data_IF_979796028061
#
_entry.id   IF_979796028061
#
_cell.length_a   1.000
_cell.length_b   1.000
_cell.length_c   1.000
_cell.angle_alpha   90.00
_cell.angle_beta   90.00
_cell.angle_gamma   90.00
#
_symmetry.space_group_name_H-M   'P 1'
#
loop_
_entity.id
_entity.type
_entity.pdbx_description
1 polymer ?
#
# COMPACT_ATOMS: atom_id res chain seq x y z
N UNK A 1 17.65 -14.71 71.01
CA UNK A 1 16.44 -14.23 70.09
C UNK A 1 16.90 -13.47 68.89
N UNK A 2 16.61 -14.43 67.67
CA UNK A 2 15.70 -15.12 67.11
C UNK A 2 14.40 -14.10 66.52
N UNK A 3 13.96 -14.49 64.96
CA UNK A 3 13.08 -13.70 64.73
C UNK A 3 13.50 -13.23 63.40
N UNK A 4 13.80 -12.98 62.14
CA UNK A 4 13.00 -13.45 60.92
C UNK A 4 12.48 -12.50 60.15
N UNK A 5 13.26 -12.35 58.75
CA UNK A 5 12.92 -13.17 57.36
C UNK A 5 11.70 -12.47 56.99
N UNK A 6 11.62 -11.68 55.42
CA UNK A 6 10.85 -11.57 54.95
C UNK A 6 11.41 -10.43 53.66
N UNK A 7 11.96 -11.05 52.77
CA UNK A 7 11.73 -11.45 50.97
C UNK A 7 10.53 -10.97 51.03
N UNK A 8 10.70 -9.76 49.96
CA UNK A 8 9.78 -9.23 49.07
C UNK A 8 10.42 -9.25 47.67
N UNK A 9 9.79 -10.58 47.33
CA UNK A 9 10.08 -11.20 45.79
C UNK A 9 9.28 -10.70 44.64
N UNK A 10 9.09 -10.03 43.58
CA UNK A 10 8.88 -10.88 42.42
C UNK A 10 6.64 -10.04 42.31
N UNK A 11 7.07 -8.59 42.20
CA UNK A 11 5.70 -8.18 41.34
C UNK A 11 6.23 -7.98 40.35
N UNK A 12 5.84 -9.44 39.52
CA UNK A 12 5.97 -9.48 38.25
C UNK A 12 4.55 -8.72 37.37
N UNK A 13 5.25 -8.08 36.44
CA UNK A 13 4.22 -7.04 35.76
C UNK A 13 4.17 -8.05 34.48
N UNK A 14 2.63 -8.77 34.59
CA UNK A 14 2.24 -9.65 33.84
C UNK A 14 1.74 -8.76 32.45
N UNK A 15 3.08 -9.20 31.66
CA UNK A 15 2.75 -8.44 30.39
C UNK A 15 2.43 -9.36 29.16
N UNK A 16 1.58 -8.69 28.96
CA UNK A 16 0.12 -9.47 27.99
C UNK A 16 0.79 -9.68 26.66
N UNK A 17 0.98 -10.34 26.19
CA UNK A 17 2.17 -10.99 24.80
C UNK A 17 0.77 -10.40 24.01
N UNK A 18 0.73 -9.55 23.24
CA UNK A 18 -0.20 -9.16 21.90
C UNK A 18 0.76 -10.03 20.96
N UNK A 19 -0.06 -10.77 19.95
CA UNK A 19 0.32 -11.53 19.07
C UNK A 19 -0.08 -10.69 17.48
N UNK A 20 0.74 -10.13 16.95
CA UNK A 20 -0.06 -8.89 15.65
C UNK A 20 0.77 -9.72 14.43
N UNK A 21 0.54 -10.09 13.69
CA UNK A 21 0.89 -10.39 12.14
C UNK A 21 0.48 -9.16 11.09
N UNK A 22 1.33 -9.02 10.43
CA UNK A 22 1.38 -8.12 9.40
C UNK A 22 1.82 -8.36 8.05
N UNK A 23 1.41 -8.69 7.21
CA UNK A 23 1.92 -8.81 5.68
C UNK A 23 1.84 -8.00 4.50
N UNK A 24 2.62 -7.76 3.85
CA UNK A 24 2.70 -7.01 2.77
C UNK A 24 3.30 -7.18 1.36
N UNK A 25 3.22 -7.04 0.18
CA UNK A 25 3.53 -7.25 -0.50
C UNK A 25 4.08 -6.68 -1.85
N UNK A 26 5.48 -6.75 -2.29
CA UNK A 26 6.53 -5.62 -2.87
C UNK A 26 6.24 -5.55 -4.37
N UNK A 27 6.49 -4.40 -5.02
CA UNK A 27 6.89 -3.91 -6.43
C UNK A 27 7.83 -3.18 -6.74
N UNK A 28 8.51 -3.38 -8.01
CA UNK A 28 9.78 -3.09 -8.54
C UNK A 28 10.22 -2.40 -10.30
N UNK A 29 10.25 -1.39 -10.46
CA UNK A 29 10.38 -0.22 -11.09
C UNK A 29 11.62 -0.47 -12.28
N UNK A 30 11.29 -0.10 -13.71
CA UNK A 30 12.05 0.16 -14.42
C UNK A 30 12.27 1.24 -15.29
N UNK A 31 13.53 1.52 -15.82
CA UNK A 31 13.40 2.98 -16.63
C UNK A 31 13.89 3.05 -17.81
N UNK A 32 13.43 4.53 -18.77
CA UNK A 32 13.79 4.19 -20.31
C UNK A 32 13.77 5.33 -20.69
N UNK A 33 14.95 5.38 -21.48
CA UNK A 33 15.67 6.66 -21.87
C UNK A 33 15.78 6.69 -23.51
N UNK A 34 15.00 7.42 -24.43
CA UNK A 34 14.93 7.76 -25.69
C UNK A 34 16.46 8.53 -25.41
N UNK A 35 16.57 8.29 -27.31
CA UNK A 35 17.39 8.92 -28.12
C UNK A 35 17.25 9.59 -29.54
N UNK A 36 17.28 10.77 -29.70
CA UNK A 36 16.60 11.59 -30.78
C UNK A 36 17.56 11.54 -31.95
N UNK A 37 16.93 11.65 -33.44
CA UNK A 37 16.95 11.59 -34.73
C UNK A 37 18.08 12.59 -34.79
N UNK A 38 19.03 12.56 -36.23
CA UNK A 38 20.07 13.92 -36.58
C UNK A 38 19.29 13.63 -37.91
N UNK A 39 19.35 15.01 -38.36
CA UNK A 39 18.81 16.46 -39.83
C UNK A 39 19.51 16.24 -41.03
N UNK A 40 18.89 15.50 -41.89
CA UNK A 40 19.58 15.28 -43.39
C UNK A 40 18.88 15.81 -44.65
N UNK A 41 19.32 17.04 -45.17
CA UNK A 41 19.10 17.51 -46.77
C UNK A 41 17.46 17.98 -47.09
N UNK A 42 17.64 19.15 -47.20
CA UNK A 42 16.52 20.14 -48.44
C UNK A 42 16.64 19.40 -49.57
N UNK A 43 15.85 19.46 -50.35
CA UNK A 43 15.60 19.38 -51.88
C UNK A 43 15.57 20.86 -52.30
N UNK A 44 15.60 21.33 -53.58
CA UNK A 44 15.48 22.51 -54.52
C UNK A 44 13.85 22.38 -54.77
N UNK A 45 13.49 23.71 -54.63
CA UNK A 45 12.29 24.16 -55.19
C UNK A 45 11.96 24.44 -56.73
N UNK A 46 11.70 24.21 -57.63
CA UNK A 46 10.97 24.42 -58.38
C UNK A 46 9.96 25.00 -58.74
N UNK A 47 9.35 26.90 -59.40
CA UNK A 47 8.50 27.55 -59.20
C UNK A 47 7.51 26.78 -59.79
N UNK A 48 6.39 26.34 -59.55
CA UNK A 48 5.52 26.10 -60.14
C UNK A 48 4.19 27.36 -60.24
N UNK A 49 3.39 27.86 -60.96
CA UNK A 49 2.52 28.75 -61.49
C UNK A 49 1.49 29.06 -60.44
N UNK A 50 1.03 30.10 -59.43
CA UNK A 50 0.17 30.41 -59.20
C UNK A 50 -1.43 30.12 -59.07
N UNK A 51 -1.89 28.66 -59.30
CA UNK A 51 -3.31 28.72 -59.18
C UNK A 51 -3.97 29.41 -57.88
N UNK A 52 -5.63 30.00 -57.95
CA UNK A 52 -6.39 30.12 -56.78
C UNK A 52 -6.48 28.80 -56.23
N UNK A 53 -6.50 27.95 -55.39
CA UNK A 53 -7.49 27.24 -54.70
C UNK A 53 -8.29 27.83 -54.00
N UNK A 54 -9.56 27.17 -54.71
CA UNK A 54 -10.81 27.61 -53.62
C UNK A 54 -10.46 26.73 -52.12
N UNK A 55 -10.06 27.63 -51.07
CA UNK A 55 -10.20 26.85 -49.83
C UNK A 55 -11.26 27.09 -49.36
N UNK A 56 -12.29 25.97 -49.80
CA UNK A 56 -13.26 25.72 -48.86
C UNK A 56 -12.87 25.38 -47.16
N UNK A 57 -13.17 26.87 -46.29
CA UNK A 57 -13.12 27.14 -45.06
C UNK A 57 -13.23 25.40 -44.33
N UNK A 58 -12.19 24.87 -44.19
CA UNK A 58 -12.41 23.59 -43.73
C UNK A 58 -12.87 23.76 -41.99
N UNK A 59 -14.19 23.86 -41.92
CA UNK A 59 -14.31 24.23 -40.32
C UNK A 59 -14.06 23.30 -39.36
N UNK A 60 -13.46 23.56 -38.63
CA UNK A 60 -13.38 22.57 -37.36
C UNK A 60 -14.02 21.92 -36.93
N UNK A 61 -14.26 20.38 -36.46
CA UNK A 61 -15.27 19.71 -35.86
C UNK A 61 -16.07 20.47 -35.14
N UNK A 62 -17.40 19.50 -34.86
CA UNK A 62 -18.12 20.21 -33.35
C UNK A 62 -17.37 19.27 -32.12
N UNK A 63 -16.55 20.63 -31.55
CA UNK A 63 -16.63 19.94 -29.92
C UNK A 63 -17.71 19.19 -29.60
N UNK A 64 -18.49 18.89 -29.47
CA UNK A 64 -19.66 18.36 -28.95
C UNK A 64 -19.91 16.98 -29.51
N UNK A 65 -20.04 16.85 -31.61
CA UNK A 65 -20.16 16.06 -32.09
C UNK A 65 -19.23 15.04 -31.56
N UNK A 66 -17.65 15.45 -31.80
CA UNK A 66 -16.33 14.66 -31.61
C UNK A 66 -16.42 14.08 -30.11
N UNK A 67 -17.00 14.92 -29.08
CA UNK A 67 -16.94 13.96 -27.58
C UNK A 67 -18.39 13.38 -27.31
N UNK A 68 -19.21 12.97 -28.11
CA UNK A 68 -20.18 12.25 -28.70
C UNK A 68 -19.44 10.94 -28.86
N UNK A 69 -18.88 11.00 -30.23
CA UNK A 69 -18.62 9.83 -31.05
C UNK A 69 -17.56 9.29 -29.84
N UNK A 70 -16.58 9.88 -28.79
CA UNK A 70 -15.54 9.36 -27.69
C UNK A 70 -16.16 8.22 -26.53
N UNK A 71 -17.65 8.58 -26.59
CA UNK A 71 -18.55 8.01 -25.44
C UNK A 71 -18.30 6.53 -25.50
N UNK A 72 -18.03 5.39 -26.28
CA UNK A 72 -17.52 4.39 -26.59
C UNK A 72 -16.29 3.84 -25.48
N UNK A 73 -15.60 4.99 -25.12
CA UNK A 73 -14.50 4.69 -24.27
C UNK A 73 -14.88 4.95 -22.67
N UNK A 74 -15.72 5.06 -22.26
CA UNK A 74 -16.80 4.84 -21.24
C UNK A 74 -16.30 6.30 -20.13
N UNK A 75 -15.58 7.35 -20.80
CA UNK A 75 -15.03 8.24 -19.92
C UNK A 75 -16.31 9.13 -19.69
N UNK A 76 -16.41 10.00 -18.67
CA UNK A 76 -17.23 11.09 -18.79
C UNK A 76 -17.59 12.41 -19.47
N UNK A 77 -18.37 12.42 -19.86
CA UNK A 77 -18.57 13.60 -20.93
C UNK A 77 -17.49 15.20 -20.78
N UNK A 78 -17.47 15.33 -19.63
CA UNK A 78 -16.65 16.46 -19.50
C UNK A 78 -15.05 16.16 -19.49
N UNK A 79 -14.51 15.24 -19.76
CA UNK A 79 -13.21 14.88 -19.92
C UNK A 79 -13.22 14.57 -21.53
N UNK A 80 -14.80 13.80 -21.99
CA UNK A 80 -14.47 13.78 -23.47
C UNK A 80 -13.95 14.91 -24.54
N UNK A 81 -15.18 15.90 -24.12
CA UNK A 81 -15.17 17.32 -24.18
C UNK A 81 -13.90 18.01 -24.06
N UNK A 82 -12.68 17.82 -22.83
CA UNK A 82 -11.47 18.02 -23.19
C UNK A 82 -10.51 18.03 -24.38
N UNK A 83 -11.04 15.86 -24.31
CA UNK A 83 -10.46 15.15 -25.12
C UNK A 83 -10.30 16.12 -26.78
N UNK A 84 -11.91 16.21 -26.73
CA UNK A 84 -12.02 16.75 -28.66
C UNK A 84 -11.54 18.47 -28.14
N UNK A 85 -11.59 19.07 -27.70
CA UNK A 85 -10.90 20.60 -27.31
C UNK A 85 -9.61 19.99 -27.95
N UNK A 86 -8.67 19.86 -27.21
CA UNK A 86 -7.73 19.19 -27.06
C UNK A 86 -6.77 18.78 -28.55
N UNK A 87 -7.74 17.57 -28.84
CA UNK A 87 -7.16 17.35 -30.03
C UNK A 87 -7.55 18.22 -31.55
N UNK A 88 -8.91 19.02 -31.31
CA UNK A 88 -9.09 20.00 -32.37
C UNK A 88 -7.99 20.95 -32.04
N UNK A 89 -7.70 21.83 -31.28
CA UNK A 89 -6.63 23.12 -30.77
C UNK A 89 -5.00 22.36 -31.23
N UNK A 90 -5.11 21.54 -31.39
CA UNK A 90 -3.62 20.39 -31.96
C UNK A 90 -4.01 20.22 -33.45
N UNK A 91 -4.99 20.75 -34.34
CA UNK A 91 -5.50 20.55 -35.76
C UNK A 91 -5.07 19.39 -35.82
N UNK A 92 -5.49 18.34 -35.26
CA UNK A 92 -5.73 16.88 -35.48
C UNK A 92 -7.31 16.17 -34.62
N UNK A 93 -8.13 16.51 -35.15
CA UNK A 93 -9.29 15.94 -34.41
C UNK A 93 -9.33 14.34 -34.56
N UNK A 94 -8.71 14.07 -35.47
CA UNK A 94 -8.58 12.38 -35.94
C UNK A 94 -7.87 11.79 -34.96
N UNK A 95 -6.90 12.42 -34.07
CA UNK A 95 -6.18 12.26 -33.15
C UNK A 95 -6.98 11.88 -31.47
N UNK A 96 -8.28 12.39 -31.58
CA UNK A 96 -9.40 12.36 -30.12
C UNK A 96 -9.39 10.78 -29.84
N UNK A 97 -9.79 10.46 -30.98
CA UNK A 97 -9.98 8.53 -30.45
C UNK A 97 -8.72 8.09 -29.73
N UNK A 98 -8.16 8.02 -30.07
CA UNK A 98 -6.73 7.97 -29.27
C UNK A 98 -6.17 8.16 -28.36
N UNK A 99 -6.13 9.52 -28.14
CA UNK A 99 -6.47 10.71 -27.02
C UNK A 99 -7.21 10.08 -25.63
N UNK A 100 -8.72 9.89 -26.10
CA UNK A 100 -9.37 9.23 -24.69
C UNK A 100 -9.29 7.65 -24.60
N UNK A 101 -8.66 6.51 -25.58
CA UNK A 101 -8.04 5.70 -25.16
C UNK A 101 -7.08 5.43 -24.34
N UNK A 102 -6.12 6.65 -25.07
CA UNK A 102 -4.91 6.61 -23.79
C UNK A 102 -5.09 7.40 -22.22
N UNK A 103 -6.39 8.33 -22.28
CA UNK A 103 -6.69 9.17 -20.94
C UNK A 103 -7.39 7.53 -20.17
N UNK A 104 -8.52 6.72 -20.81
CA UNK A 104 -8.82 5.89 -20.23
C UNK A 104 -8.11 4.59 -19.74
N UNK A 105 -6.95 4.65 -20.65
CA UNK A 105 -5.87 3.79 -20.27
C UNK A 105 -5.33 3.75 -18.89
N UNK A 106 -4.91 5.38 -18.66
CA UNK A 106 -4.50 5.74 -17.70
C UNK A 106 -5.05 5.57 -16.28
N UNK A 107 -6.78 5.63 -16.34
CA UNK A 107 -7.75 5.59 -15.42
C UNK A 107 -7.58 3.76 -15.01
N UNK A 108 -8.64 4.32 -13.11
CA UNK A 108 -8.52 2.52 -12.63
C UNK A 108 -9.78 2.30 -13.47
N UNK A 109 -9.27 1.06 -13.68
CA UNK A 109 -10.57 -0.39 -14.79
C UNK A 109 -10.37 -1.49 -14.57
N UNK A 110 -11.10 -2.03 -14.90
CA UNK A 110 -10.87 -3.66 -14.95
C UNK A 110 -9.68 -4.04 -15.66
N UNK A 111 -8.83 -5.17 -14.88
CA UNK A 111 -7.98 -5.88 -15.82
C UNK A 111 -7.84 -7.61 -15.65
N UNK A 112 -7.12 -8.38 -16.83
CA UNK A 112 -7.26 -9.48 -17.05
C UNK A 112 -5.86 -9.98 -16.02
N UNK A 113 -6.26 -11.11 -14.79
CA UNK A 113 -4.80 -11.29 -14.25
C UNK A 113 -4.57 -12.67 -15.09
N UNK A 114 -3.37 -12.44 -16.32
CA UNK A 114 -2.64 -13.65 -16.21
C UNK A 114 -1.72 -14.11 -16.15
N UNK A 115 -1.25 -13.38 -14.92
CA UNK A 115 0.35 -13.81 -14.18
C UNK A 115 0.63 -14.47 -13.41
N UNK A 116 -0.39 -15.89 -13.31
CA UNK A 116 -0.85 -16.54 -12.04
C UNK A 116 -0.37 -16.07 -10.56
N UNK A 117 -0.03 -14.91 -10.62
CA UNK A 117 -0.12 -14.26 -9.17
C UNK A 117 -1.09 -13.86 -8.61
N UNK A 118 -1.52 -14.78 -7.36
CA UNK A 118 -2.92 -14.43 -7.29
C UNK A 118 -2.99 -13.13 -5.93
N UNK A 119 -2.50 -12.57 -5.50
CA UNK A 119 -2.10 -11.31 -4.44
C UNK A 119 -1.22 -10.87 -5.26
N UNK A 120 -2.02 -10.01 -6.31
CA UNK A 120 -0.49 -9.09 -7.06
C UNK A 120 -0.66 -7.57 -6.42
N UNK A 121 0.52 -7.48 -6.03
CA UNK A 121 0.63 -5.75 -5.36
C UNK A 121 -0.16 -4.59 -6.02
N UNK A 122 0.30 -4.91 -7.54
CA UNK A 122 0.04 -3.68 -8.44
C UNK A 122 -1.43 -3.93 -8.91
N UNK A 123 -1.88 -5.27 -9.40
CA UNK A 123 -3.60 -5.15 -9.47
C UNK A 123 -4.50 -5.31 -8.20
N UNK A 124 -3.79 -5.10 -7.20
CA UNK A 124 -4.79 -4.59 -5.79
C UNK A 124 -5.20 -5.41 -5.23
N UNK A 125 -4.64 -6.54 -5.07
CA UNK A 125 -4.20 -7.98 -4.15
C UNK A 125 -5.67 -8.86 -4.59
N UNK A 126 -6.09 -9.15 -3.07
CA UNK A 126 -7.54 -9.51 -3.15
C UNK A 126 -8.29 -9.33 -3.95
N UNK A 127 -9.44 -9.69 -4.87
CA UNK A 127 -10.64 -8.90 -5.27
C UNK A 127 -11.32 -9.25 -4.26
N UNK A 128 -12.57 -9.08 -3.92
CA UNK A 128 -13.54 -8.73 -3.07
C UNK A 128 -14.93 -8.91 -3.71
N UNK A 129 -15.92 -9.63 -3.96
CA UNK A 129 -17.30 -9.78 -4.69
C UNK A 129 -18.24 -9.03 -3.51
N UNK A 130 -18.49 -7.67 -3.08
CA UNK A 130 -19.12 -7.09 -2.42
C UNK A 130 -19.35 -5.92 -2.83
N UNK A 131 -21.11 -6.20 -2.78
CA UNK A 131 -22.22 -5.03 -3.02
C UNK A 131 -22.72 -4.24 -1.80
N UNK A 132 -22.70 -3.32 -2.05
CA UNK A 132 -23.14 -2.65 -0.84
C UNK A 132 -23.99 -1.22 -1.28
N UNK A 133 -25.55 -1.42 -1.32
CA UNK A 133 -26.22 -1.00 -1.64
C UNK A 133 -26.07 0.27 -1.00
N UNK A 134 -26.66 1.63 -1.98
CA UNK A 134 -26.19 3.27 -1.31
C UNK A 134 -27.42 3.52 -0.55
N UNK A 135 -27.22 3.40 1.09
CA UNK A 135 -28.36 3.77 1.82
C UNK A 135 -27.32 3.92 3.03
N UNK A 136 -27.76 4.26 4.37
CA UNK A 136 -27.66 4.98 5.59
C UNK A 136 -27.04 3.66 6.53
N UNK A 137 -26.05 3.72 7.19
CA UNK A 137 -26.02 2.36 8.28
C UNK A 137 -25.33 2.83 8.97
N UNK A 138 -25.66 2.15 10.35
CA UNK A 138 -25.32 2.59 11.92
C UNK A 138 -23.84 1.98 12.02
N UNK A 139 -23.06 3.13 11.28
CA UNK A 139 -21.64 3.18 11.05
C UNK A 139 -20.96 3.06 12.29
N UNK A 140 -21.81 4.43 12.87
CA UNK A 140 -21.27 5.45 14.40
C UNK A 140 -22.63 5.61 14.77
N UNK A 141 -23.52 4.63 14.47
CA UNK A 141 -24.61 4.95 15.82
C UNK A 141 -25.04 3.96 16.47
N UNK A 142 -25.48 3.68 17.61
CA UNK A 142 -26.01 3.00 18.45
C UNK A 142 -27.36 2.96 18.48
N UNK A 143 -27.85 1.44 17.50
CA UNK A 143 -29.52 1.71 17.67
C UNK A 143 -30.18 1.40 19.20
N UNK A 144 -29.41 0.82 19.94
CA UNK A 144 -29.94 0.33 21.57
C UNK A 144 -30.17 1.77 22.27
N UNK A 145 -29.14 2.75 22.25
CA UNK A 145 -29.12 3.67 23.17
C UNK A 145 -29.61 5.16 21.83
N UNK A 146 -29.94 4.91 20.75
CA UNK A 146 -30.01 6.20 19.62
C UNK A 146 -29.16 7.44 19.92
N UNK A 147 -27.76 7.18 20.42
CA UNK A 147 -26.78 7.76 20.14
C UNK A 147 -25.54 7.54 19.52
N UNK A 148 -24.40 8.57 19.49
CA UNK A 148 -23.30 8.09 18.76
C UNK A 148 -22.46 6.93 19.23
N UNK A 149 -21.80 6.09 18.36
CA UNK A 149 -21.41 4.93 18.63
C UNK A 149 -19.99 4.64 18.52
N UNK A 150 -18.99 4.22 18.26
CA UNK A 150 -17.77 3.44 17.71
C UNK A 150 -18.07 2.48 16.72
N UNK A 151 -17.62 3.16 15.04
CA UNK A 151 -17.20 2.32 14.19
C UNK A 151 -16.19 1.30 14.69
N UNK A 152 -15.25 0.79 15.49
CA UNK A 152 -14.35 0.26 16.20
C UNK A 152 -15.25 -1.31 16.42
N UNK A 153 -16.16 -1.09 17.18
CA UNK A 153 -16.87 -2.55 17.96
C UNK A 153 -17.33 -3.35 17.09
N UNK A 154 -17.93 -2.70 15.70
CA UNK A 154 -18.56 -3.83 14.73
C UNK A 154 -17.67 -5.29 14.15
N UNK A 155 -16.63 -5.01 13.73
CA UNK A 155 -15.85 -5.79 12.95
C UNK A 155 -15.04 -6.26 14.10
N UNK A 156 -13.84 -5.67 15.24
CA UNK A 156 -13.43 -6.11 16.07
C UNK A 156 -14.13 -6.69 17.17
N UNK A 157 -15.22 -7.20 17.37
CA UNK A 157 -16.32 -8.19 18.70
C UNK A 157 -15.55 -9.71 17.47
N UNK A 158 -15.98 -9.60 16.16
CA UNK A 158 -15.84 -10.74 15.39
C UNK A 158 -14.26 -11.05 15.03
N UNK A 159 -13.51 -10.45 14.51
CA UNK A 159 -12.26 -10.74 14.84
C UNK A 159 -11.45 -11.09 15.92
N UNK A 160 -11.89 -10.60 17.19
CA UNK A 160 -11.29 -11.16 18.24
C UNK A 160 -11.52 -12.27 18.54
N UNK A 161 -12.99 -12.88 18.48
CA UNK A 161 -13.66 -14.37 18.31
C UNK A 161 -13.10 -15.66 17.47
N UNK A 162 -12.87 -14.82 16.43
CA UNK A 162 -12.09 -15.57 15.23
C UNK A 162 -10.58 -15.92 15.41
N UNK A 163 -10.04 -14.94 16.00
CA UNK A 163 -8.51 -15.10 16.24
C UNK A 163 -8.31 -15.58 17.93
N UNK A 164 -9.46 -16.23 18.43
CA UNK A 164 -9.08 -16.32 19.90
C UNK A 164 -8.87 -15.24 21.13
N UNK A 165 -8.59 -14.35 20.36
CA UNK A 165 -7.99 -12.69 21.35
C UNK A 165 -8.88 -12.59 22.22
N UNK A 166 -8.59 -11.72 23.30
CA UNK A 166 -9.57 -11.20 23.98
C UNK A 166 -10.00 -9.45 23.37
N UNK A 167 -9.44 -8.89 22.80
CA UNK A 167 -9.80 -7.91 21.98
C UNK A 167 -9.54 -7.41 20.52
N UNK A 168 -9.61 -6.89 19.71
CA UNK A 168 -9.44 -6.80 18.30
C UNK A 168 -9.81 -5.01 18.31
N UNK A 169 -8.87 -4.86 16.94
CA UNK A 169 -8.92 -3.19 16.29
C UNK A 169 -8.40 -3.23 15.12
N UNK A 170 -9.26 -2.42 14.14
CA UNK A 170 -8.49 -2.39 13.15
C UNK A 170 -8.35 -1.36 12.34
N UNK A 171 -7.58 -0.96 11.54
CA UNK A 171 -6.83 0.17 11.45
C UNK A 171 -6.63 0.20 9.86
N UNK A 172 -6.23 1.34 9.05
CA UNK A 172 -6.51 0.96 7.48
C UNK A 172 -5.51 0.40 7.46
N UNK A 173 -3.92 -0.24 7.36
CA UNK A 173 -3.83 -0.85 7.10
C UNK A 173 -2.50 -1.81 8.42
N UNK A 174 -1.68 -2.95 7.50
CA UNK A 174 -0.97 -3.21 8.25
C UNK A 174 0.29 -2.69 8.90
N UNK A 175 1.02 -1.59 8.12
CA UNK A 175 1.79 -0.71 8.45
C UNK A 175 1.23 0.50 9.85
N UNK A 176 0.22 0.84 9.56
CA UNK A 176 -0.56 1.69 10.55
C UNK A 176 -0.73 1.12 12.24
N UNK A 177 -1.07 -0.45 11.61
CA UNK A 177 -0.80 -1.18 12.87
C UNK A 177 0.25 -1.46 13.86
N UNK A 178 1.10 -1.66 13.18
CA UNK A 178 2.75 -1.78 13.34
C UNK A 178 3.47 -0.47 14.19
N UNK A 179 2.84 0.83 13.63
CA UNK A 179 3.11 2.02 13.95
C UNK A 179 2.67 2.39 15.22
N UNK A 180 0.96 1.95 14.96
CA UNK A 180 0.11 2.29 16.46
C UNK A 180 0.82 1.57 17.44
N UNK A 181 1.03 0.21 17.72
CA UNK A 181 1.00 -0.78 18.91
C UNK A 181 2.72 -0.37 19.59
N UNK A 182 3.89 -0.01 18.03
CA UNK A 182 5.06 0.46 18.84
C UNK A 182 4.93 1.91 19.21
N UNK A 183 3.65 2.84 19.32
CA UNK A 183 3.44 4.19 19.64
C UNK A 183 3.17 3.77 21.08
N UNK A 184 1.84 2.82 20.96
CA UNK A 184 1.51 2.97 22.42
C UNK A 184 2.15 1.75 23.08
N UNK A 185 2.97 1.45 22.95
CA UNK A 185 3.24 -0.05 23.97
C UNK A 185 4.83 0.14 24.19
N UNK A 186 5.55 0.95 23.11
CA UNK A 186 6.91 1.00 23.10
C UNK A 186 7.77 2.65 22.79
N UNK A 187 7.02 3.64 22.88
CA UNK A 187 7.21 4.94 22.96
C UNK A 187 8.65 4.87 24.23
N UNK A 188 9.67 5.60 23.86
CA UNK A 188 10.65 5.91 24.50
C UNK A 188 10.97 4.53 24.79
N UNK A 189 11.27 3.38 24.62
CA UNK A 189 11.47 1.61 24.87
C UNK A 189 12.85 1.09 24.15
N UNK A 190 13.33 0.39 24.42
CA UNK A 190 14.16 -0.43 23.47
C UNK A 190 13.13 -1.52 23.10
N UNK A 191 13.20 -1.82 21.33
CA UNK A 191 12.24 -3.03 20.89
C UNK A 191 13.27 -3.77 19.77
N UNK A 192 13.76 -4.94 20.28
CA UNK A 192 14.38 -6.26 19.91
C UNK A 192 14.28 -6.43 18.73
N UNK A 193 14.89 -6.43 17.34
CA UNK A 193 13.99 -7.21 16.54
C UNK A 193 15.49 -7.71 15.52
N UNK A 194 14.52 -8.85 15.02
CA UNK A 194 16.42 -9.42 14.00
C UNK A 194 17.08 -8.73 13.00
N UNK A 195 18.01 -8.68 12.89
CA UNK A 195 18.45 -7.58 11.47
C UNK A 195 17.99 -8.09 10.21
N UNK A 196 18.18 -9.58 9.94
CA UNK A 196 16.55 -10.23 8.92
C UNK A 196 15.49 -10.37 9.03
N UNK A 197 15.05 -9.41 9.84
CA UNK A 197 13.85 -8.20 9.67
C UNK A 197 13.62 -7.39 9.51
N UNK A 198 14.48 -6.45 9.03
CA UNK A 198 14.21 -5.39 9.01
C UNK A 198 14.05 -5.05 6.99
N UNK A 199 12.94 -5.47 7.31
CA UNK A 199 12.68 -5.66 5.45
C UNK A 199 12.08 -4.17 4.71
N UNK A 200 12.08 -3.94 3.87
CA UNK A 200 11.30 -2.99 3.03
C UNK A 200 10.52 -3.58 2.05
N UNK A 201 8.91 -3.19 2.15
CA UNK A 201 7.70 -4.09 1.48
C UNK A 201 7.05 -2.57 0.81
N UNK A 202 6.48 -3.40 -0.54
CA UNK A 202 5.98 -2.09 -1.29
C UNK A 202 7.10 -1.81 -1.94
N UNK A 203 6.77 -0.02 -2.11
CA UNK A 203 7.29 1.44 -2.52
C UNK A 203 7.74 1.75 -1.63
N UNK A 204 8.18 1.47 -0.53
CA UNK A 204 8.02 2.85 1.05
C UNK A 204 7.89 2.59 2.13
N UNK A 205 7.36 0.88 2.61
CA UNK A 205 7.04 0.76 4.22
C UNK A 205 8.23 -0.30 4.37
N UNK A 206 9.12 0.62 5.35
CA UNK A 206 10.54 0.23 5.76
C UNK A 206 10.33 0.16 7.37
N UNK A 207 10.11 -1.53 7.97
CA UNK A 207 10.49 -1.48 9.51
C UNK A 207 11.23 -0.63 9.97
N UNK A 208 12.31 -0.07 9.78
CA UNK A 208 13.32 1.02 10.88
C UNK A 208 12.53 2.16 11.05
N UNK A 209 12.35 2.78 9.54
CA UNK A 209 11.56 4.06 9.67
C UNK A 209 10.01 3.89 10.36
N UNK A 210 9.39 2.89 10.32
CA UNK A 210 7.78 3.21 10.99
C UNK A 210 8.55 2.76 12.60
N UNK A 211 9.43 2.44 12.98
CA UNK A 211 10.11 2.19 14.73
C UNK A 211 10.44 3.13 14.90
N UNK A 212 10.97 4.24 14.16
CA UNK A 212 11.60 5.44 14.21
C UNK A 212 10.77 6.08 14.50
N UNK A 213 9.68 6.61 13.64
CA UNK A 213 8.24 7.22 14.04
C UNK A 213 7.98 7.33 15.06
N UNK A 214 7.47 6.12 14.83
CA UNK A 214 7.49 5.53 16.67
C UNK A 214 7.43 5.96 18.17
N UNK A 215 8.62 6.43 18.10
CA UNK A 215 8.91 7.14 19.09
C UNK A 215 9.73 5.85 19.44
N UNK A 216 10.20 4.91 19.04
CA UNK A 216 10.58 3.26 19.97
C UNK A 216 12.14 3.58 19.54
N UNK A 217 12.77 3.18 20.29
CA UNK A 217 14.26 2.69 20.22
C UNK A 217 14.50 1.32 19.50
N UNK A 218 14.91 0.99 18.15
CA UNK A 218 15.34 0.02 17.43
C UNK A 218 16.76 -0.61 18.52
N UNK A 219 16.62 -1.93 18.44
CA UNK A 219 17.61 -3.05 19.11
C UNK A 219 17.53 -3.88 18.31
N UNK A 220 18.82 -3.99 17.32
CA UNK A 220 19.19 -4.92 16.59
C UNK A 220 19.57 -6.36 17.10
N UNK A 221 19.15 -7.43 16.64
CA UNK A 221 19.78 -8.70 17.24
C UNK A 221 20.20 -9.54 16.57
N UNK A 222 21.18 -10.63 16.50
CA UNK A 222 21.36 -11.68 15.99
C UNK A 222 22.04 -10.78 14.48
N UNK A 223 22.16 -11.96 13.13
CA UNK A 223 22.63 -11.45 11.66
C UNK A 223 21.32 -11.71 10.87
N UNK A 224 21.59 -10.88 9.78
CA UNK A 224 20.41 -11.10 8.65
C UNK A 224 19.79 -12.47 8.50
N UNK A 225 21.31 -13.32 8.41
CA UNK A 225 20.63 -15.16 8.51
C UNK A 225 20.38 -16.24 9.46
N UNK A 226 21.16 -15.27 10.83
CA UNK A 226 20.50 -16.46 12.13
C UNK A 226 20.72 -14.92 12.90
N UNK A 227 19.30 -15.28 13.53
CA UNK A 227 19.62 -14.97 14.92
C UNK A 227 18.62 -16.34 15.53
N UNK A 228 19.68 -16.19 17.04
CA UNK A 228 19.42 -16.88 18.07
C UNK A 228 18.25 -16.47 19.04
N UNK A 229 17.81 -17.33 20.33
CA UNK A 229 16.50 -17.12 21.41
C UNK A 229 17.81 -16.43 22.54
N UNK A 230 19.04 -16.92 22.21
CA UNK A 230 20.14 -16.25 23.05
C UNK A 230 20.45 -14.34 22.86
N UNK A 231 20.21 -14.62 21.13
CA UNK A 231 20.33 -12.76 20.88
C UNK A 231 19.33 -11.78 21.51
N UNK A 232 18.47 -12.41 21.08
CA UNK A 232 16.79 -11.32 21.67
C UNK A 232 17.39 -11.70 23.49
N UNK A 233 17.46 -12.69 24.16
CA UNK A 233 17.92 -12.87 26.26
C UNK A 233 18.78 -11.53 26.47
N UNK A 234 19.85 -11.58 25.41
CA UNK A 234 21.29 -10.88 25.74
C UNK A 234 20.62 -8.91 25.25
N UNK A 235 19.96 -8.52 24.47
CA UNK A 235 19.54 -7.39 24.24
C UNK A 235 18.91 -6.66 25.20
N UNK A 236 18.51 -7.29 26.45
CA UNK A 236 17.46 -6.81 26.98
C UNK A 236 16.44 -5.92 27.02
N UNK A 237 15.96 -5.83 25.96
CA UNK A 237 15.03 -4.75 25.59
C UNK A 237 13.47 -5.04 25.96
N UNK A 238 12.97 -3.57 26.29
CA UNK A 238 11.57 -3.84 26.69
C UNK A 238 10.35 -4.40 25.82
N UNK A 239 10.69 -4.56 24.45
CA UNK A 239 9.57 -5.02 23.37
C UNK A 239 10.14 -5.89 22.53
N UNK A 240 10.01 -7.21 22.10
CA UNK A 240 10.13 -7.41 21.43
C UNK A 240 9.42 -7.92 19.74
N UNK A 241 9.50 -7.34 18.66
CA UNK A 241 9.39 -7.25 18.25
C UNK A 241 9.77 -8.71 17.01
N UNK A 242 8.58 -9.42 16.16
CA UNK A 242 8.81 -10.11 15.20
C UNK A 242 8.25 -10.09 14.00
N UNK A 243 8.65 -9.79 13.26
CA UNK A 243 8.48 -9.43 12.02
C UNK A 243 8.23 -10.54 10.83
N UNK A 244 7.67 -10.68 9.94
CA UNK A 244 7.48 -12.14 8.68
C UNK A 244 8.11 -11.84 7.91
N UNK A 245 8.83 -12.44 6.95
CA UNK A 245 9.58 -12.08 5.36
C UNK A 245 8.45 -12.31 4.96
N UNK A 246 7.09 -11.52 4.14
CA UNK A 246 5.91 -12.00 3.48
C UNK A 246 6.80 -11.99 1.82
N UNK A 247 7.37 -11.25 1.40
CA UNK A 247 7.83 -10.85 0.12
C UNK A 247 9.35 -11.71 -0.54
N UNK A 248 9.79 -11.93 0.55
CA UNK A 248 11.28 -12.85 0.05
C UNK A 248 11.53 -13.81 1.26
N UNK A 249 12.62 -14.67 0.59
CA UNK A 249 13.23 -15.48 2.18
C UNK A 249 14.50 -16.10 1.68
N UNK A 250 15.23 -16.00 2.84
CA UNK A 250 17.10 -16.27 2.47
C UNK A 250 16.78 -17.87 2.83
N UNK A 251 17.63 -18.14 1.79
CA UNK A 251 17.90 -19.71 1.73
C UNK A 251 19.59 -19.91 2.23
N UNK A 252 19.26 -21.30 2.30
CA UNK A 252 20.83 -21.72 2.77
C UNK A 252 21.08 -21.64 4.25
N UNK A 253 22.25 -21.11 4.78
CA UNK A 253 22.62 -21.31 6.65
C UNK A 253 22.05 -20.19 7.18
N UNK A 254 20.76 -20.27 7.46
CA UNK A 254 19.46 -19.52 8.14
C UNK A 254 18.96 -20.48 9.56
N UNK A 255 18.54 -19.56 10.25
CA UNK A 255 18.64 -19.51 11.77
C UNK A 255 17.55 -18.52 12.27
N UNK A 256 16.06 -18.72 12.72
CA UNK A 256 15.22 -18.11 12.66
C UNK A 256 14.68 -18.43 14.58
N UNK A 257 14.06 -17.73 15.43
CA UNK A 257 13.03 -18.28 16.32
C UNK A 257 11.94 -17.50 16.39
N UNK A 258 11.39 -18.58 16.41
CA UNK A 258 10.00 -18.69 16.71
C UNK A 258 8.88 -17.92 17.48
N UNK A 259 7.96 -17.76 17.33
CA UNK A 259 6.98 -16.24 18.39
C UNK A 259 6.39 -17.46 19.52
N UNK A 260 6.69 -19.09 19.59
CA UNK A 260 6.41 -19.27 20.94
C UNK A 260 7.73 -19.52 21.85
N UNK A 261 8.73 -19.51 21.19
CA UNK A 261 9.73 -19.36 21.75
C UNK A 261 10.64 -17.63 22.20
N UNK A 262 10.20 -16.86 21.55
CA UNK A 262 10.24 -15.33 21.79
C UNK A 262 8.91 -15.29 23.13
N UNK A 263 8.04 -16.03 23.00
CA UNK A 263 7.18 -15.75 24.31
C UNK A 263 7.74 -15.94 25.80
N UNK A 264 8.84 -17.16 25.74
CA UNK A 264 9.57 -17.44 26.74
C UNK A 264 10.62 -17.00 27.45
N UNK A 265 10.43 -15.08 27.36
CA UNK A 265 11.65 -14.23 26.97
C UNK A 265 10.57 -13.07 28.77
N UNK A 266 9.80 -13.84 29.01
CA UNK A 266 8.82 -13.01 29.31
C UNK A 266 8.45 -13.18 31.13
#
# INVERSE_FOLDING_TARGET
MSLGSGSDAGRGRKRNAARIVVTTPIGTAIDDTRATPKVRNRPRIRARAWQPRRLTPVRPPSVDALARELAVTGLPHPLLVDVARAAIDAGAPESAAARAADLARALLQPVVNATGVLLHTNLGRAPVDVSVPARFTNLEFDLTTGRRGSRHGHAATLLARAAGAEAALVVNNGAAAVMLVLAALARDRDVAVSRGELVEIGGGFRVPEVMAQSGARLREVGTTNRTRLADYAAADADVVLKVHQSNYRIVGFTEAVDVRQLATLG
#
